data_IF_079251886677
#
_entry.id   IF_079251886677
#
_cell.length_a   1.000
_cell.length_b   1.000
_cell.length_c   1.000
_cell.angle_alpha   90.00
_cell.angle_beta   90.00
_cell.angle_gamma   90.00
#
_symmetry.space_group_name_H-M   'P 1'
#
loop_
_entity.id
_entity.type
_entity.pdbx_description
1 polymer ?
#
# COMPACT_ATOMS: atom_id res chain seq x y z
N UNK A 1 11.02 6.19 6.10
CA UNK A 1 11.87 5.11 7.09
C UNK A 1 13.07 4.62 5.94
N UNK A 2 14.46 4.91 6.78
CA UNK A 2 15.30 4.69 6.22
C UNK A 2 16.53 3.63 5.99
N UNK A 3 16.34 2.75 7.03
CA UNK A 3 16.74 1.78 7.13
C UNK A 3 15.61 0.43 7.34
N UNK A 4 15.82 -0.79 7.12
CA UNK A 4 14.93 -2.19 7.31
C UNK A 4 15.20 -2.36 8.53
N UNK A 5 16.09 -2.13 9.01
CA UNK A 5 16.10 -2.48 10.81
C UNK A 5 15.01 -1.70 11.72
N UNK A 6 14.52 -0.20 11.38
CA UNK A 6 13.77 0.81 11.45
C UNK A 6 12.21 -0.05 11.77
N UNK A 7 12.57 -1.13 10.95
CA UNK A 7 10.71 -1.78 11.11
C UNK A 7 10.39 -2.38 12.02
N UNK A 8 9.23 -1.96 13.10
CA UNK A 8 8.92 -2.55 14.05
C UNK A 8 7.75 -3.74 13.51
N UNK A 9 8.24 -4.85 12.76
CA UNK A 9 7.41 -5.95 11.93
C UNK A 9 6.25 -6.37 13.46
N UNK A 10 5.06 -6.63 12.58
CA UNK A 10 3.98 -7.54 12.96
C UNK A 10 3.81 -8.37 12.06
N UNK A 11 4.02 -9.88 12.36
CA UNK A 11 3.79 -10.95 11.92
C UNK A 11 2.46 -11.33 11.24
N UNK A 12 2.27 -11.71 10.17
CA UNK A 12 0.84 -12.02 9.31
C UNK A 12 0.22 -13.11 10.08
N UNK A 13 -0.97 -12.87 10.44
CA UNK A 13 -1.93 -13.85 11.04
C UNK A 13 -1.93 -14.81 9.86
N UNK A 14 -1.99 -16.37 10.47
CA UNK A 14 -2.31 -17.84 9.48
C UNK A 14 -3.64 -17.22 9.05
N UNK A 15 -4.69 -16.83 9.36
CA UNK A 15 -6.09 -16.36 8.81
C UNK A 15 -5.74 -15.32 7.52
N UNK A 16 -4.84 -14.87 7.09
CA UNK A 16 -4.08 -13.97 6.24
C UNK A 16 -3.09 -14.08 5.27
N UNK A 17 -3.38 -14.31 3.69
CA UNK A 17 -3.07 -14.82 2.87
C UNK A 17 -2.41 -13.16 2.45
N UNK A 18 -1.07 -12.98 1.77
CA UNK A 18 -0.62 -11.79 1.29
C UNK A 18 0.14 -12.15 -0.50
N UNK A 19 -0.03 -12.15 -1.36
CA UNK A 19 -0.07 -12.70 -2.37
C UNK A 19 0.38 -11.62 -3.83
N UNK A 20 1.21 -11.28 -4.39
CA UNK A 20 1.64 -10.72 -5.13
C UNK A 20 0.86 -11.56 -6.56
N UNK A 21 0.66 -10.04 -7.50
CA UNK A 21 0.10 -9.97 -8.42
C UNK A 21 1.49 -9.80 -10.21
N UNK A 22 2.28 -10.94 -9.86
CA UNK A 22 3.49 -11.31 -10.24
C UNK A 22 3.54 -11.06 -12.43
N UNK A 23 2.58 -11.32 -12.55
CA UNK A 23 1.44 -11.39 -13.89
C UNK A 23 0.91 -9.96 -13.74
N UNK A 24 1.43 -8.69 -14.20
CA UNK A 24 0.86 -7.59 -14.77
C UNK A 24 -0.52 -8.10 -15.46
N UNK A 25 -1.15 -6.98 -14.85
CA UNK A 25 -2.82 -6.86 -15.14
C UNK A 25 -3.71 -6.31 -14.10
N UNK A 26 -3.24 -4.53 -15.16
CA UNK A 26 -3.88 -3.65 -15.21
C UNK A 26 -5.72 -3.51 -14.55
N UNK A 27 -6.36 -4.25 -15.34
CA UNK A 27 -7.58 -4.66 -15.12
C UNK A 27 -8.15 -4.96 -13.72
N UNK A 28 -7.40 -5.57 -12.70
CA UNK A 28 -6.83 -6.61 -11.46
C UNK A 28 -6.78 -5.47 -10.76
N UNK A 29 -5.62 -4.47 -11.05
CA UNK A 29 -5.08 -3.39 -10.22
C UNK A 29 -5.85 -2.28 -9.95
N UNK A 30 -7.03 -2.05 -10.79
CA UNK A 30 -7.62 -1.08 -11.26
C UNK A 30 -9.14 -1.46 -10.11
N UNK A 31 -9.43 -2.47 -10.59
CA UNK A 31 -10.57 -3.31 -9.94
C UNK A 31 -10.16 -3.06 -8.20
N UNK A 32 -9.35 -3.38 -7.56
CA UNK A 32 -8.78 -3.29 -6.17
C UNK A 32 -8.71 -1.63 -5.59
N UNK A 33 -8.33 -0.67 -6.46
CA UNK A 33 -8.60 0.54 -6.51
C UNK A 33 -9.40 0.63 -6.16
N UNK A 34 -10.05 0.69 -6.79
CA UNK A 34 -12.39 1.10 -6.91
C UNK A 34 -12.33 0.36 -5.83
N UNK A 35 -12.44 -1.17 -5.24
CA UNK A 35 -13.23 -1.84 -4.05
C UNK A 35 -12.49 -1.34 -3.05
N UNK A 36 -10.99 -0.91 -2.84
CA UNK A 36 -10.61 -0.37 -1.32
C UNK A 36 -10.75 0.91 -1.00
N UNK A 37 -10.04 1.78 -2.79
CA UNK A 37 -10.25 3.00 -2.21
C UNK A 37 -11.41 4.02 -2.30
N UNK A 38 -12.64 3.05 -3.14
CA UNK A 38 -14.07 4.10 -3.62
C UNK A 38 -14.65 4.37 -1.60
N UNK A 39 -14.75 3.77 -0.74
CA UNK A 39 -15.36 4.05 0.52
C UNK A 39 -13.97 5.60 1.11
N UNK A 40 -13.20 5.82 0.52
CA UNK A 40 -11.94 7.07 1.00
C UNK A 40 -12.35 7.46 0.03
N UNK A 41 -12.73 7.94 -0.98
CA UNK A 41 -12.61 8.61 -1.98
C UNK A 41 -11.86 8.95 -3.09
N UNK A 42 -10.70 7.82 -3.41
CA UNK A 42 -9.94 7.72 -3.87
C UNK A 42 -10.73 7.71 -5.52
N UNK A 43 -10.00 8.90 -5.83
CA UNK A 43 -10.50 9.37 -7.60
C UNK A 43 -9.60 10.05 -8.46
N UNK A 44 -8.40 9.91 -7.47
CA UNK A 44 -7.29 10.09 -8.45
C UNK A 44 -6.63 9.70 -9.88
N UNK A 45 -7.02 8.27 -9.48
CA UNK A 45 -6.85 7.38 -11.09
C UNK A 45 -8.19 6.96 -11.80
N UNK A 46 -9.04 7.22 -11.73
CA UNK A 46 -10.64 7.03 -11.88
C UNK A 46 -10.83 7.95 -13.79
N UNK A 47 -10.23 8.99 -13.85
CA UNK A 47 -10.54 9.77 -15.07
C UNK A 47 -9.24 8.93 -16.16
N UNK A 48 -8.71 8.03 -15.69
CA UNK A 48 -7.52 7.37 -16.54
C UNK A 48 -8.12 6.61 -17.46
N UNK A 49 -7.38 6.57 -18.85
CA UNK A 49 -8.06 5.49 -19.78
C UNK A 49 -7.08 4.23 -19.66
N UNK A 50 -7.86 3.01 -19.69
CA UNK A 50 -7.05 2.11 -19.83
C UNK A 50 -5.69 1.87 -20.35
N UNK A 51 -5.59 2.57 -21.29
CA UNK A 51 -4.23 2.64 -21.96
C UNK A 51 -3.15 3.21 -20.97
N UNK A 52 -3.71 4.46 -20.30
CA UNK A 52 -2.79 5.31 -19.09
C UNK A 52 -2.65 4.47 -17.90
N UNK A 53 -3.91 3.65 -17.48
CA UNK A 53 -3.40 2.64 -16.47
C UNK A 53 -2.41 1.52 -16.70
N UNK A 54 -2.55 1.02 -17.86
CA UNK A 54 -1.33 0.12 -18.46
C UNK A 54 -0.16 0.56 -18.09
N UNK A 55 0.11 1.85 -18.87
CA UNK A 55 1.47 1.84 -18.72
C UNK A 55 1.94 2.81 -17.67
N UNK A 56 0.89 2.62 -16.61
CA UNK A 56 1.49 2.67 -15.31
C UNK A 56 1.40 1.39 -14.30
N UNK A 57 0.76 0.91 -14.41
CA UNK A 57 1.19 -0.40 -13.73
C UNK A 57 2.21 -1.59 -14.30
N UNK A 58 2.11 -1.45 -15.56
CA UNK A 58 2.69 -2.65 -16.09
C UNK A 58 4.19 -2.20 -16.68
N UNK A 59 4.57 -1.81 -15.36
CA UNK A 59 6.25 -1.83 -15.29
C UNK A 59 6.61 -2.23 -14.49
N UNK A 60 8.32 -2.66 -14.46
CA UNK A 60 9.11 -3.20 -13.73
C UNK A 60 8.88 -2.37 -12.10
N UNK A 61 9.25 -1.20 -11.95
CA UNK A 61 9.03 -0.55 -11.15
C UNK A 61 7.68 -0.06 -10.04
N UNK A 62 6.32 -1.12 -10.81
CA UNK A 62 4.96 -1.20 -9.93
C UNK A 62 5.02 -2.32 -9.80
N UNK A 63 4.48 -2.95 -8.80
CA UNK A 63 3.92 -3.92 -7.79
C UNK A 63 2.62 -3.73 -7.09
N UNK A 64 2.21 -5.32 -7.10
CA UNK A 64 0.86 -4.73 -6.72
C UNK A 64 0.56 -6.26 -5.82
N UNK A 65 0.33 -6.04 -4.57
CA UNK A 65 0.32 -7.29 -3.81
C UNK A 65 -1.64 -6.92 -3.15
N UNK A 66 -2.30 -8.66 -3.06
CA UNK A 66 -3.57 -8.85 -2.55
C UNK A 66 -3.38 -9.66 -1.07
N UNK A 67 -4.26 -8.92 0.03
CA UNK A 67 -4.25 -9.77 1.01
C UNK A 67 -5.90 -10.46 0.97
N UNK A 68 -6.19 -11.51 1.15
CA UNK A 68 -6.72 -12.34 1.09
C UNK A 68 -7.37 -12.93 2.79
N UNK A 69 -8.34 -13.02 3.49
CA UNK A 69 -8.98 -13.71 4.46
C UNK A 69 -10.23 -14.88 4.11
N UNK A 70 -9.64 -16.14 4.38
CA UNK A 70 -11.17 -16.76 3.88
C UNK A 70 -11.53 -16.74 2.45
N UNK A 71 -11.06 -16.83 1.73
CA UNK A 71 -11.07 -16.62 0.46
C UNK A 71 -11.65 -15.29 -0.32
N UNK A 72 -11.90 -14.34 0.02
CA UNK A 72 -12.39 -13.16 -0.31
C UNK A 72 -11.14 -11.92 0.05
N UNK A 73 -11.16 -10.89 -0.90
CA UNK A 73 -10.24 -10.13 -0.75
C UNK A 73 -10.33 -9.65 0.59
N UNK A 74 -9.20 -9.39 1.54
CA UNK A 74 -9.09 -8.17 2.57
C UNK A 74 -8.58 -7.31 2.77
N UNK A 75 -7.58 -6.99 1.91
CA UNK A 75 -7.23 -5.73 1.34
C UNK A 75 -5.89 -5.84 0.41
N UNK A 76 -5.26 -4.55 0.14
CA UNK A 76 -4.02 -4.36 -0.89
C UNK A 76 -3.40 -3.31 -0.39
N UNK A 77 -2.10 -3.67 -1.60
CA UNK A 77 -1.38 -2.23 -1.69
C UNK A 77 -0.49 -2.39 -3.22
N UNK A 78 0.15 -1.27 -3.42
CA UNK A 78 0.94 -1.10 -4.28
C UNK A 78 1.87 -0.50 -4.11
N UNK A 79 3.46 -0.56 -4.51
CA UNK A 79 4.60 -0.20 -4.10
C UNK A 79 4.95 0.28 -5.56
N UNK A 80 5.80 1.33 -5.32
CA UNK A 80 6.63 1.94 -6.67
C UNK A 80 7.86 2.38 -6.48
N UNK A 81 8.62 1.94 -7.30
CA UNK A 81 10.43 2.50 -7.45
C UNK A 81 10.55 3.65 -7.98
N UNK A 82 11.29 4.46 -7.00
CA UNK A 82 11.51 5.84 -7.57
C UNK A 82 13.30 6.19 -7.23
N UNK A 83 14.05 5.57 -8.41
CA UNK A 83 15.42 5.23 -7.94
C UNK A 83 15.79 4.22 -6.91
N UNK A 84 16.47 4.59 -6.12
CA UNK A 84 16.77 3.80 -4.57
C UNK A 84 15.68 3.95 -3.54
N UNK A 85 14.59 4.80 -4.01
CA UNK A 85 13.50 4.82 -2.90
C UNK A 85 11.92 3.96 -3.35
N UNK A 86 11.27 3.58 -2.37
CA UNK A 86 10.07 2.88 -2.85
C UNK A 86 9.19 3.49 -1.78
N UNK A 87 8.14 3.70 -2.64
CA UNK A 87 6.71 4.09 -2.34
C UNK A 87 5.67 3.67 -2.28
N UNK A 88 4.85 3.67 -0.92
CA UNK A 88 3.58 2.69 -0.84
C UNK A 88 2.81 3.39 -1.36
N UNK A 89 2.69 3.52 -2.38
CA UNK A 89 1.63 4.31 -3.04
C UNK A 89 0.24 4.07 -2.95
N UNK A 90 -0.07 2.94 -2.58
CA UNK A 90 -1.90 2.94 -2.22
C UNK A 90 -1.40 1.71 -0.94
N UNK A 91 -2.33 1.48 0.26
CA UNK A 91 -2.43 0.90 0.79
C UNK A 91 -3.66 1.03 1.81
N UNK A 92 -4.41 -0.14 1.86
CA UNK A 92 -6.27 -0.20 2.56
C UNK A 92 -6.48 -1.79 2.74
N UNK A 93 -7.66 -1.78 3.52
CA UNK A 93 -8.49 -2.96 3.73
C UNK A 93 -9.87 -2.76 3.69
N UNK A 94 -10.36 -4.00 3.31
CA UNK A 94 -12.17 -3.58 3.11
C UNK A 94 -12.71 -3.26 4.13
N UNK A 95 -13.33 -2.41 4.46
CA UNK A 95 -14.30 -2.22 5.31
C UNK A 95 -14.96 -3.47 6.49
N UNK A 96 -15.31 -4.47 6.13
CA UNK A 96 -15.41 -5.44 6.70
C UNK A 96 -14.03 -6.27 7.36
N UNK A 97 -13.27 -5.91 7.01
CA UNK A 97 -11.52 -5.99 7.77
C UNK A 97 -11.22 -5.28 8.79
N UNK A 98 -12.05 -3.28 9.02
CA UNK A 98 -11.52 -3.02 10.16
C UNK A 98 -11.42 -3.14 11.52
N UNK A 99 -11.03 -2.77 12.26
CA UNK A 99 -10.55 -3.37 13.42
C UNK A 99 -10.07 -5.12 14.31
N UNK A 100 -10.29 -5.86 12.79
CA UNK A 100 -9.22 -7.03 12.88
C UNK A 100 -8.24 -7.20 13.19
N UNK A 101 -7.13 -6.26 13.14
CA UNK A 101 -5.59 -6.12 13.64
C UNK A 101 -5.13 -6.98 12.07
N UNK A 102 -5.37 -6.78 11.08
CA UNK A 102 -5.07 -6.76 9.58
C UNK A 102 -4.07 -5.71 8.87
N UNK A 103 -4.71 -4.04 9.66
CA UNK A 103 -3.55 -3.12 8.43
C UNK A 103 -2.19 -3.43 9.49
N UNK A 104 -1.75 -3.68 10.83
CA UNK A 104 -0.27 -3.39 11.00
C UNK A 104 0.64 -4.18 10.29
N UNK A 105 -0.38 -5.99 10.24
CA UNK A 105 0.51 -7.13 9.60
C UNK A 105 1.02 -6.81 8.45
N UNK A 106 -0.69 -6.15 7.52
CA UNK A 106 0.08 -5.96 6.23
C UNK A 106 1.06 -4.94 5.79
N UNK A 107 0.60 -4.22 6.43
CA UNK A 107 2.00 -3.11 6.26
C UNK A 107 3.37 -3.48 6.85
N UNK A 108 3.76 -4.00 7.81
CA UNK A 108 4.64 -4.99 7.81
C UNK A 108 5.45 -5.66 6.41
N UNK A 109 4.40 -6.52 5.90
CA UNK A 109 4.49 -7.33 5.05
C UNK A 109 4.79 -6.29 3.91
N UNK A 110 3.96 -4.79 3.62
CA UNK A 110 4.38 -4.32 2.49
C UNK A 110 5.61 -3.68 2.88
N UNK A 111 6.12 -3.10 3.49
CA UNK A 111 7.34 -2.37 4.02
C UNK A 111 8.35 -3.32 3.86
N UNK A 112 8.07 -4.71 4.09
CA UNK A 112 9.27 -5.89 4.08
C UNK A 112 9.41 -6.47 2.43
N UNK A 113 8.55 -6.14 1.81
CA UNK A 113 8.92 -6.09 0.25
C UNK A 113 8.95 -4.95 -0.44
N UNK A 114 8.82 -3.65 0.14
CA UNK A 114 9.33 -2.68 -0.15
C UNK A 114 10.94 -2.81 0.24
N UNK A 115 11.79 -3.29 1.02
CA UNK A 115 13.13 -3.25 1.12
C UNK A 115 13.59 -4.31 0.31
N UNK A 116 12.87 -5.08 -0.15
CA UNK A 116 13.32 -6.55 -0.98
C UNK A 116 13.62 -6.04 -2.34
N UNK A 117 13.54 -4.85 -3.17
CA UNK A 117 14.00 -4.11 -4.13
C UNK A 117 15.64 -4.18 -3.95
N UNK A 118 16.51 -4.37 -5.01
CA UNK A 118 18.13 -4.25 -4.72
C UNK A 118 18.15 -2.71 -4.98
N UNK A 119 18.97 -2.25 -3.73
CA UNK A 119 19.39 -0.76 -3.44
C UNK A 119 18.52 0.50 -3.19
N UNK A 120 17.36 -0.25 -2.67
CA UNK A 120 16.59 0.42 -1.52
C UNK A 120 16.95 1.16 -0.83
N UNK A 121 17.09 1.95 -0.33
CA UNK A 121 17.57 2.96 0.64
C UNK A 121 16.40 3.93 1.54
N UNK A 122 15.30 3.62 0.84
CA UNK A 122 14.14 4.39 1.81
C UNK A 122 13.07 4.27 1.44
N UNK A 123 12.05 3.41 2.39
CA UNK A 123 10.61 3.31 2.00
C UNK A 123 9.28 4.45 3.12
N UNK A 124 8.82 4.62 1.67
CA UNK A 124 7.69 5.69 2.59
C UNK A 124 6.54 5.89 1.82
N UNK A 125 6.00 6.47 2.42
CA UNK A 125 3.99 7.05 1.80
C UNK A 125 3.62 8.17 2.37
N UNK A 126 2.78 8.39 1.33
CA UNK A 126 1.33 9.70 1.88
C UNK A 126 0.85 9.32 3.02
N UNK A 127 0.52 10.64 3.94
CA UNK A 127 -1.24 10.26 4.18
C UNK A 127 -1.90 11.07 4.31
N UNK A 128 -3.27 11.74 4.36
CA UNK A 128 -3.87 12.84 4.25
C UNK A 128 -5.01 12.66 5.11
N UNK A 129 -5.79 13.61 6.14
CA UNK A 129 -6.92 13.85 6.43
C UNK A 129 -7.94 13.07 6.27
N UNK A 130 -7.94 12.56 4.93
CA UNK A 130 -9.24 11.79 4.27
C UNK A 130 -8.97 10.60 4.51
N UNK A 131 -7.38 9.97 5.10
CA UNK A 131 -7.58 8.24 5.26
C UNK A 131 -8.22 8.40 6.61
N UNK A 132 -8.11 6.85 6.84
CA UNK A 132 -8.52 6.63 8.26
C UNK A 132 -8.30 7.01 9.30
N UNK A 133 -9.11 7.04 10.20
CA UNK A 133 -7.94 8.04 11.37
C UNK A 133 -6.97 6.94 12.68
N UNK A 134 -6.55 5.78 11.73
CA UNK A 134 -5.40 5.18 12.27
C UNK A 134 -4.61 5.51 11.75
N UNK A 135 -4.65 5.60 10.31
CA UNK A 135 -3.66 5.11 9.30
C UNK A 135 -2.12 5.87 9.35
N UNK A 136 -2.10 6.91 10.17
CA UNK A 136 -1.06 8.02 10.84
C UNK A 136 0.15 7.18 11.96
N UNK A 137 -1.09 6.69 13.00
CA UNK A 137 -0.55 5.43 14.12
C UNK A 137 -0.26 4.45 13.56
N UNK A 138 -0.63 3.70 12.63
CA UNK A 138 -0.55 2.27 12.11
C UNK A 138 1.23 2.77 11.41
N UNK A 139 1.24 3.26 11.11
CA UNK A 139 2.66 3.74 10.40
C UNK A 139 3.66 3.95 10.84
N UNK A 140 3.35 4.75 12.38
CA UNK A 140 4.32 5.36 13.22
C UNK A 140 4.51 4.19 13.75
N UNK A 141 3.42 3.19 14.65
CA UNK A 141 3.93 1.82 15.03
C UNK A 141 4.59 1.42 14.30
N UNK A 142 4.76 0.84 12.89
CA UNK A 142 5.79 0.43 12.59
C UNK A 142 6.99 1.20 12.13
N UNK A 143 7.32 2.08 12.42
CA UNK A 143 8.47 2.71 12.39
C UNK A 143 8.62 3.78 11.41
N UNK A 144 7.78 3.91 10.91
CA UNK A 144 7.77 5.32 9.91
C UNK A 144 7.79 6.20 11.01
N UNK A 145 8.80 7.05 10.05
CA UNK A 145 8.19 9.05 10.91
C UNK A 145 8.16 9.64 9.68
N UNK A 146 7.37 10.88 10.39
CA UNK A 146 6.79 12.09 9.52
C UNK A 146 8.47 13.26 8.99
N UNK A 147 8.32 12.87 7.91
CA UNK A 147 9.55 13.60 7.31
C UNK A 147 9.20 15.02 6.36
N UNK A 148 8.11 14.72 6.10
CA UNK A 148 7.34 16.14 5.43
C UNK A 148 5.73 16.26 5.96
N UNK A 149 5.59 17.38 5.90
CA UNK A 149 4.36 17.81 6.01
C UNK A 149 3.92 18.94 5.13
N UNK A 150 2.92 18.89 4.71
CA UNK A 150 2.04 20.43 3.81
C UNK A 150 0.76 20.40 4.11
N UNK A 151 0.75 21.62 4.40
CA UNK A 151 -1.29 22.27 4.48
C UNK A 151 -1.20 22.82 3.47
N UNK A 152 -2.48 21.72 2.95
CA UNK A 152 -3.08 22.90 1.47
C UNK A 152 -4.32 23.87 2.33
N UNK A 153 -3.86 24.83 2.21
CA UNK A 153 -4.94 25.95 2.41
C UNK A 153 -4.45 26.88 3.42
N UNK A 154 -4.13 28.03 3.28
CA UNK A 154 -3.47 29.61 3.46
C UNK A 154 -4.29 30.57 2.18
#
# INVERSE_FOLDING_TARGET
MTSSTELKAKALPAELSVVECERKQYPFNRFLYQLIGGPWGWTDKLSLTDAQWQRQIETPDHRTWVAYHRGAIAGYYELQRQGNEVEILYFGLVEQCFGRGFGGPLLSHAIEQAWGWDGCERVWVHTCSLDHPSALLNYQARGLRLYHEQVEGA
#
